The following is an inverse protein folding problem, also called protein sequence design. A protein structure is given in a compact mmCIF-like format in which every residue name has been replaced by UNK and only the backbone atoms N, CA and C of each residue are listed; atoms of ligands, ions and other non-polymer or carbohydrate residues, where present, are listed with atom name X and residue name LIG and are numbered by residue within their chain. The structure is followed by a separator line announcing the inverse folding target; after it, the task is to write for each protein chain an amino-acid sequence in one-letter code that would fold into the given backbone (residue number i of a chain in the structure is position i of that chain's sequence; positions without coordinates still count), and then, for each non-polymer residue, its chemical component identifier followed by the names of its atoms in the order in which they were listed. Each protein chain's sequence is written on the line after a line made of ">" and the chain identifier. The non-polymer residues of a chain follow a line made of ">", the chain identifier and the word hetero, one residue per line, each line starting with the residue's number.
data_IF_110484956898
#
_entry.id   IF_110484956898
#
_cell.length_a   1.000
_cell.length_b   1.000
_cell.length_c   1.000
_cell.angle_alpha   90.00
_cell.angle_beta   90.00
_cell.angle_gamma   90.00
#
_symmetry.space_group_name_H-M   'P 1'
#
loop_
_entity.id
_entity.type
_entity.pdbx_description
1 polymer ?
#
# COMPACT_ATOMS: atom_id res chain seq x y z
N UNK A 1 12.29 -1.20 -12.71
CA UNK A 1 13.31 -1.59 -11.77
C UNK A 1 12.88 -1.67 -10.58
N UNK A 2 13.08 -2.82 -9.73
CA UNK A 2 12.81 -2.88 -8.55
C UNK A 2 12.75 -2.27 -7.40
N UNK A 3 11.86 -1.75 -6.40
CA UNK A 3 12.21 -0.96 -5.08
C UNK A 3 13.60 -1.95 -4.33
N UNK A 4 14.26 -0.83 -3.90
CA UNK A 4 16.02 -1.65 -3.27
C UNK A 4 15.40 -1.79 -1.22
N UNK A 5 16.36 -2.80 -1.33
CA UNK A 5 15.75 -3.11 -0.20
C UNK A 5 15.57 -2.43 0.99
N UNK A 6 16.87 -1.33 0.60
CA UNK A 6 17.80 -0.08 1.49
C UNK A 6 16.38 0.92 1.41
N UNK A 7 15.76 1.12 0.28
CA UNK A 7 14.32 2.05 0.06
C UNK A 7 13.43 1.60 1.19
N UNK A 8 13.08 0.12 1.34
CA UNK A 8 11.89 -0.30 2.22
C UNK A 8 12.07 0.55 3.48
N UNK A 9 13.60 -0.52 4.02
CA UNK A 9 14.69 -0.28 5.42
C UNK A 9 13.92 1.19 5.88
N UNK A 10 14.54 2.10 5.09
CA UNK A 10 14.19 3.61 5.02
C UNK A 10 13.05 3.67 5.38
N UNK A 11 12.04 3.42 4.70
CA UNK A 11 10.35 3.89 4.92
C UNK A 11 10.14 3.07 6.22
N UNK A 12 10.70 1.85 6.95
CA UNK A 12 10.54 1.59 7.92
C UNK A 12 10.87 2.32 8.99
N UNK A 13 12.33 2.81 8.66
CA UNK A 13 12.54 3.36 10.01
C UNK A 13 11.75 4.97 9.57
N UNK A 14 11.50 5.70 8.86
CA UNK A 14 10.52 6.72 8.84
C UNK A 14 9.07 6.54 9.50
N UNK A 15 8.61 5.45 8.89
CA UNK A 15 7.30 5.34 9.82
C UNK A 15 7.70 4.97 11.35
N UNK A 16 8.61 3.99 11.49
CA UNK A 16 9.56 4.07 13.39
C UNK A 16 9.21 5.39 14.03
N UNK A 17 10.11 6.42 12.84
CA UNK A 17 10.42 7.70 13.65
C UNK A 17 8.44 8.48 14.49
N UNK A 18 7.61 7.96 14.01
CA UNK A 18 6.19 8.37 14.50
C UNK A 18 5.80 7.05 15.69
N UNK A 19 6.83 6.66 16.51
CA UNK A 19 6.81 5.67 17.20
C UNK A 19 5.90 4.59 17.16
N UNK A 20 5.65 3.15 18.07
CA UNK A 20 4.91 2.72 17.94
C UNK A 20 3.57 2.82 18.28
N UNK A 21 2.49 2.75 17.80
CA UNK A 21 0.92 2.17 18.23
C UNK A 21 0.55 1.44 19.32
N UNK A 22 0.04 2.16 20.25
CA UNK A 22 -0.04 1.49 21.13
C UNK A 22 -1.74 1.87 21.72
N UNK A 23 -2.42 1.07 22.91
CA UNK A 23 -3.50 1.57 23.70
C UNK A 23 -3.79 2.73 23.86
N UNK A 24 -4.68 3.51 23.13
CA UNK A 24 -5.99 2.96 23.25
C UNK A 24 -6.30 2.88 21.82
N UNK A 25 -5.66 2.84 20.76
CA UNK A 25 -5.31 2.83 19.21
C UNK A 25 -4.87 1.77 18.65
N UNK A 26 -3.99 0.94 19.25
CA UNK A 26 -3.32 -0.48 19.05
C UNK A 26 -4.33 -1.05 19.93
N UNK A 27 -4.57 -2.48 20.33
CA UNK A 27 -4.60 -3.60 21.12
C UNK A 27 -3.32 -3.63 21.88
N UNK A 28 -3.34 -4.25 22.89
CA UNK A 28 -2.74 -5.02 23.72
C UNK A 28 -1.48 -6.05 23.06
N UNK A 29 -1.61 -6.51 22.05
CA UNK A 29 -1.07 -7.26 21.39
C UNK A 29 -0.55 -6.29 20.29
N UNK A 30 -1.17 -5.05 19.93
CA UNK A 30 -0.22 -4.07 18.81
C UNK A 30 -0.86 -4.24 17.58
N UNK A 31 -2.74 -4.86 17.59
CA UNK A 31 -3.57 -4.63 16.50
C UNK A 31 -3.63 -3.31 16.10
N UNK A 32 -4.14 -3.01 15.19
CA UNK A 32 -5.11 -2.11 14.92
C UNK A 32 -6.51 -2.38 14.02
N UNK A 33 -7.31 -2.72 14.72
CA UNK A 33 -8.40 -2.43 14.02
C UNK A 33 -9.82 -1.32 13.97
N UNK A 34 -10.20 -1.07 12.65
CA UNK A 34 -10.97 -0.12 12.68
C UNK A 34 -12.56 -1.28 11.69
N UNK A 35 -13.27 -0.72 12.33
CA UNK A 35 -14.35 -1.31 11.86
C UNK A 35 -15.83 -0.55 12.00
N UNK A 36 -17.43 -0.86 11.14
CA UNK A 36 -18.16 0.05 10.98
C UNK A 36 -18.13 1.48 10.93
N UNK A 37 -17.72 1.25 10.13
CA UNK A 37 -17.45 3.37 9.77
C UNK A 37 -16.40 4.00 10.18
N UNK A 38 -16.05 3.16 11.64
CA UNK A 38 -15.04 4.15 12.46
C UNK A 38 -13.88 4.95 11.31
N UNK A 39 -13.36 5.94 11.94
CA UNK A 39 -12.74 6.62 11.12
C UNK A 39 -11.50 6.58 12.17
N UNK A 40 -9.93 7.27 11.34
CA UNK A 40 -9.18 7.36 12.10
C UNK A 40 -8.03 8.05 10.92
N UNK A 41 -7.29 8.85 11.95
CA UNK A 41 -6.45 9.52 10.91
C UNK A 41 -4.91 9.44 11.88
N UNK A 42 -4.29 8.58 10.86
CA UNK A 42 -2.77 8.32 11.59
C UNK A 42 -1.54 8.23 10.92
N UNK A 43 -0.50 8.39 11.40
CA UNK A 43 0.93 8.37 10.63
C UNK A 43 1.77 9.84 10.87
N UNK A 44 3.31 9.35 10.69
CA UNK A 44 4.19 8.14 10.29
C UNK A 44 3.57 7.61 11.73
N UNK A 45 3.59 6.04 11.37
CA UNK A 45 3.08 4.97 12.77
C UNK A 45 4.05 3.71 12.29
N UNK A 46 4.71 2.96 13.48
CA UNK A 46 4.57 1.39 13.13
C UNK A 46 3.78 1.16 14.27
N UNK A 47 2.76 -0.28 13.52
CA UNK A 47 1.97 -0.83 14.38
C UNK A 47 2.74 -2.67 14.12
N UNK A 48 3.07 -2.71 15.68
CA UNK A 48 2.98 -4.36 15.82
C UNK A 48 2.93 -5.22 15.58
N UNK A 49 1.16 -5.41 15.56
CA UNK A 49 0.60 -6.37 15.26
C UNK A 49 0.12 -6.32 13.64
N UNK A 50 -1.22 -6.51 13.40
CA UNK A 50 -2.02 -6.71 12.54
C UNK A 50 -2.68 -5.46 12.54
N UNK A 51 -3.00 -4.84 10.86
CA UNK A 51 -3.72 -3.69 10.42
C UNK A 51 -5.17 -4.63 10.08
N UNK A 52 -6.59 -3.91 10.14
CA UNK A 52 -7.60 -4.40 9.77
C UNK A 52 -8.67 -3.41 9.39
N UNK A 53 -8.98 -3.15 8.55
CA UNK A 53 -9.87 -2.33 8.45
C UNK A 53 -11.09 -3.10 7.39
N UNK A 54 -12.09 -2.84 7.76
CA UNK A 54 -13.71 -3.41 7.39
C UNK A 54 -14.81 -2.27 7.64
N UNK A 55 -16.28 -2.96 7.10
CA UNK A 55 -16.92 -2.56 7.49
C UNK A 55 -17.04 -0.82 7.33
N UNK A 56 -16.41 0.02 5.65
CA UNK A 56 -16.51 0.92 5.40
C UNK A 56 -16.09 2.02 6.51
N UNK A 57 -15.01 1.29 7.30
CA UNK A 57 -14.01 2.15 7.99
C UNK A 57 -13.27 3.22 7.31
N UNK A 58 -12.62 4.31 7.47
CA UNK A 58 -12.02 4.84 6.95
C UNK A 58 -10.61 5.56 7.58
N UNK A 59 -9.17 5.31 6.80
CA UNK A 59 -7.89 5.39 7.10
C UNK A 59 -7.62 6.73 6.42
N UNK A 60 -7.22 7.78 7.31
CA UNK A 60 -6.40 8.72 6.87
C UNK A 60 -4.73 8.66 7.20
N UNK A 61 -4.00 8.50 5.68
CA UNK A 61 -2.87 8.38 6.04
C UNK A 61 -2.02 10.08 6.43
N UNK A 62 -1.09 10.72 7.05
CA UNK A 62 -0.84 11.84 7.50
C UNK A 62 0.95 11.15 7.40
N UNK A 63 1.60 10.35 7.14
CA UNK A 63 3.34 10.00 7.08
C UNK A 63 3.03 8.37 6.50
N UNK A 64 4.03 7.95 5.98
CA UNK A 64 4.31 6.37 6.47
C UNK A 64 3.66 5.38 7.50
N UNK A 65 3.00 4.29 7.14
CA UNK A 65 2.65 3.18 7.67
C UNK A 65 3.70 1.86 7.99
N UNK A 66 4.44 1.59 8.73
CA UNK A 66 4.88 0.45 8.84
C UNK A 66 3.97 -0.71 9.94
N UNK A 67 3.25 -1.70 9.05
CA UNK A 67 2.75 -2.81 10.08
C UNK A 67 3.58 -4.08 9.77
N UNK A 68 3.90 -5.02 11.30
CA UNK A 68 4.72 -6.18 11.27
C UNK A 68 4.04 -6.83 10.90
N UNK A 69 3.10 -7.08 11.33
CA UNK A 69 2.11 -8.23 10.72
C UNK A 69 1.09 -8.08 9.98
N UNK A 70 0.19 -9.05 9.17
CA UNK A 70 -0.96 -9.07 8.25
C UNK A 70 -1.68 -7.64 7.96
N UNK A 71 -1.95 -7.10 6.97
CA UNK A 71 -2.89 -6.49 6.53
C UNK A 71 -4.22 -7.00 6.06
N UNK A 72 -5.46 -6.20 6.37
CA UNK A 72 -6.27 -6.90 5.46
C UNK A 72 -7.65 -5.19 5.84
N UNK A 73 -7.95 -5.53 4.27
CA UNK A 73 -8.93 -4.42 4.19
C UNK A 73 -10.20 -5.15 3.26
N UNK A 74 -11.46 -5.14 3.88
CA UNK A 74 -12.49 -5.98 3.86
C UNK A 74 -14.11 -4.87 3.70
N UNK A 75 -15.05 -5.31 3.03
CA UNK A 75 -16.16 -4.92 2.72
C UNK A 75 -16.22 -3.10 2.91
N UNK A 76 -15.74 -3.07 2.28
CA UNK A 76 -15.54 -1.23 1.90
C UNK A 76 -16.96 -0.67 1.36
N UNK A 77 -16.96 0.50 1.07
CA UNK A 77 -18.16 0.97 0.33
C UNK A 77 -18.04 1.32 -1.30
N UNK A 78 -18.27 0.72 -1.89
CA UNK A 78 -18.30 1.07 -2.89
C UNK A 78 -18.29 2.45 -3.75
N UNK A 79 -18.74 3.50 -2.73
CA UNK A 79 -18.93 5.11 -3.19
C UNK A 79 -18.25 5.97 -2.42
N UNK A 80 -17.14 5.49 -1.37
CA UNK A 80 -16.68 6.09 -0.80
C UNK A 80 -14.68 5.21 -0.40
N UNK A 81 -13.82 6.02 -0.17
CA UNK A 81 -12.30 5.76 0.49
C UNK A 81 -12.69 4.72 1.61
N UNK A 82 -11.54 4.22 1.69
CA UNK A 82 -11.80 3.02 2.92
C UNK A 82 -9.91 3.62 3.30
N UNK A 83 -8.77 3.69 2.96
CA UNK A 83 -8.05 4.60 2.73
C UNK A 83 -7.84 5.71 1.53
N UNK A 84 -7.12 7.19 2.47
CA UNK A 84 -6.41 8.25 1.58
C UNK A 84 -5.59 8.95 2.19
N UNK A 85 -4.74 9.46 1.25
CA UNK A 85 -3.96 10.02 1.95
C UNK A 85 -4.37 11.62 2.44
N UNK A 86 -3.89 12.18 3.46
CA UNK A 86 -4.07 13.72 3.96
C UNK A 86 -3.40 14.64 3.09
N UNK A 87 -4.69 15.56 2.49
CA UNK A 87 -4.31 16.56 1.55
C UNK A 87 -2.76 17.50 1.73
N UNK A 88 -2.14 17.32 3.12
CA UNK A 88 -0.50 17.47 3.40
C UNK A 88 0.01 16.85 2.30
N UNK A 89 -0.23 16.16 1.80
CA UNK A 89 1.06 15.44 0.63
C UNK A 89 0.90 15.98 -0.49
N UNK A 90 -0.43 17.42 -0.99
CA UNK A 90 0.07 17.58 -2.25
C UNK A 90 0.15 16.61 -3.70
N UNK A 91 1.06 16.62 -4.63
CA UNK A 91 1.20 16.20 -5.37
C UNK A 91 2.01 14.60 -5.31
N UNK A 92 2.01 14.74 -3.81
CA UNK A 92 3.21 13.43 -3.34
C UNK A 92 2.52 12.61 -2.88
N UNK A 93 3.38 10.92 -3.28
CA UNK A 93 2.30 9.94 -3.55
C UNK A 93 2.55 9.47 -1.42
N UNK A 94 1.80 8.48 -0.73
CA UNK A 94 2.45 7.92 0.40
C UNK A 94 2.10 6.60 0.41
N UNK A 95 2.42 5.82 1.53
CA UNK A 95 2.61 4.38 1.38
C UNK A 95 2.40 3.32 3.15
N UNK A 96 1.92 2.50 2.48
CA UNK A 96 1.96 1.17 3.61
C UNK A 96 2.92 0.02 3.63
N UNK A 97 3.48 -0.12 4.15
CA UNK A 97 4.46 -1.10 4.37
C UNK A 97 3.69 -2.50 4.97
N UNK A 98 4.11 -3.18 5.00
CA UNK A 98 4.26 -4.66 5.71
C UNK A 98 5.33 -5.70 6.13
N UNK A 99 5.41 -6.25 7.05
CA UNK A 99 6.38 -7.70 6.21
C UNK A 99 5.19 -9.13 6.31
N UNK A 100 4.09 -8.87 6.65
CA UNK A 100 3.19 -10.01 6.88
C UNK A 100 2.79 -9.95 5.32
N UNK A 101 1.79 -11.02 5.07
CA UNK A 101 0.95 -10.49 3.67
C UNK A 101 -0.01 -9.51 3.57
N UNK A 102 -0.74 -9.16 2.68
CA UNK A 102 -2.13 -8.46 2.00
C UNK A 102 -3.15 -8.87 1.75
N UNK A 103 -4.22 -8.87 2.59
CA UNK A 103 -5.53 -9.30 1.69
C UNK A 103 -6.36 -8.52 1.61
N UNK A 104 -6.74 -7.89 0.28
CA UNK A 104 -7.82 -7.06 -0.58
C UNK A 104 -9.04 -7.45 -1.00
N UNK A 105 -10.32 -7.19 -0.19
CA UNK A 105 -11.32 -7.82 -0.60
C UNK A 105 -12.18 -6.63 -0.97
N UNK A 106 -13.78 -7.20 -1.03
CA UNK A 106 -14.57 -6.49 -1.45
C UNK A 106 -14.75 -4.87 -1.61
N UNK A 107 -14.89 -4.12 -2.26
CA UNK A 107 -14.88 -2.98 -2.36
C UNK A 107 -13.97 -2.16 -1.92
N UNK A 108 -12.60 -2.07 -1.56
CA UNK A 108 -11.84 -1.33 -1.03
C UNK A 108 -11.12 -0.17 -2.25
N UNK A 109 -11.65 0.92 -1.82
CA UNK A 109 -11.13 2.27 -2.38
C UNK A 109 -10.02 3.07 -2.08
N UNK A 110 -8.77 2.84 -2.84
CA UNK A 110 -7.90 3.70 -2.06
C UNK A 110 -7.69 5.34 -3.01
N UNK A 111 -7.79 6.53 -2.14
CA UNK A 111 -7.51 7.32 -2.59
C UNK A 111 -6.50 8.25 -2.37
N UNK A 112 -5.55 9.15 -3.23
CA UNK A 112 -4.92 10.09 -3.20
C UNK A 112 -4.84 11.39 -2.56
N UNK A 113 -4.69 12.60 -2.08
CA UNK A 113 -4.30 13.58 -1.86
C UNK A 113 -5.74 14.01 -2.11
N UNK A 114 -6.32 14.04 -3.04
CA UNK A 114 -6.96 14.97 -3.68
C UNK A 114 -6.01 16.13 -4.54
N UNK A 115 -4.74 15.91 -4.55
CA UNK A 115 -4.12 16.62 -6.17
C UNK A 115 -3.77 15.29 -6.98
N UNK A 116 -3.85 15.38 -8.50
CA UNK A 116 -3.47 15.15 -9.10
C UNK A 116 -2.12 14.46 -9.35
N UNK A 117 -1.47 12.87 -9.37
CA UNK A 117 -0.16 12.69 -9.07
C UNK A 117 0.46 12.01 -8.12
N UNK A 118 -0.87 12.23 -6.88
CA UNK A 118 -0.66 11.55 -5.43
C UNK A 118 -1.73 10.14 -5.38
N UNK A 119 -0.76 9.77 -5.36
CA UNK A 119 -1.48 8.02 -5.34
C UNK A 119 -0.79 7.01 -3.98
N UNK A 120 -1.62 6.19 -3.00
CA UNK A 120 -1.16 4.98 -2.32
C UNK A 120 -0.82 3.71 -2.82
N UNK A 121 1.04 3.39 -1.93
CA UNK A 121 1.50 2.23 -2.23
C UNK A 121 0.73 1.42 -1.37
N UNK A 122 0.71 0.09 -1.14
CA UNK A 122 0.94 -1.15 -0.54
C UNK A 122 1.48 -1.70 -0.68
N UNK A 123 2.53 -1.91 0.02
CA UNK A 123 3.58 -2.95 -0.14
C UNK A 123 4.08 -4.14 0.58
N UNK A 124 4.52 -5.23 0.60
CA UNK A 124 4.74 -6.39 0.84
C UNK A 124 6.17 -6.44 0.90
N UNK A 125 6.98 -6.46 2.02
CA UNK A 125 7.92 -6.93 2.08
C UNK A 125 8.49 -8.40 2.56
N UNK A 126 7.34 -8.99 2.60
CA UNK A 126 7.74 -10.35 2.64
C UNK A 126 8.54 -11.59 1.88
N UNK A 127 9.24 -11.94 1.99
CA UNK A 127 10.60 -13.17 1.88
C UNK A 127 9.57 -13.76 1.54
N UNK A 128 8.92 -14.45 0.27
CA UNK A 128 8.34 -15.66 0.14
C UNK A 128 7.81 -15.61 -1.43
N UNK A 129 8.75 -15.73 -2.48
CA UNK A 129 8.65 -15.96 -3.90
C UNK A 129 7.61 -17.18 -4.69
N UNK A 130 7.39 -17.94 -3.52
CA UNK A 130 6.34 -19.45 -3.85
C UNK A 130 5.13 -18.87 -3.23
N UNK A 131 4.95 -18.26 -2.56
CA UNK A 131 3.46 -17.75 -1.95
C UNK A 131 3.11 -16.49 -2.36
N UNK A 132 1.34 -16.36 -2.41
CA UNK A 132 0.82 -15.06 -2.79
C UNK A 132 0.83 -14.17 -1.10
N UNK A 133 1.89 -13.22 -1.30
CA UNK A 133 1.50 -12.12 -0.36
C UNK A 133 1.15 -11.01 -0.71
N UNK A 134 0.31 -10.44 -1.73
CA UNK A 134 -1.29 -9.95 -1.92
C UNK A 134 -2.08 -10.81 -2.43
N UNK A 135 -3.12 -10.63 -1.87
CA UNK A 135 -4.65 -11.57 -2.82
C UNK A 135 -5.00 -9.69 -2.94
N UNK A 136 -6.00 -10.11 -4.07
CA UNK A 136 -6.96 -8.68 -4.15
C UNK A 136 -8.01 -9.62 -4.78
N UNK A 137 -9.46 -8.99 -4.55
CA UNK A 137 -11.01 -9.34 -4.37
C UNK A 137 -11.94 -8.48 -4.95
N UNK A 138 -12.36 -8.74 -5.37
CA UNK A 138 -13.69 -8.03 -5.48
C UNK A 138 -13.36 -6.53 -5.60
N UNK A 139 -13.31 -5.80 -6.87
CA UNK A 139 -13.83 -4.30 -7.15
C UNK A 139 -12.90 -3.53 -5.82
N UNK A 140 -11.46 -3.73 -5.98
CA UNK A 140 -10.52 -2.81 -5.50
C UNK A 140 -10.33 -1.92 -6.35
N UNK A 141 -9.89 -0.19 -6.02
CA UNK A 141 -9.79 0.40 -7.34
C UNK A 141 -8.44 1.49 -6.16
N UNK A 142 -7.65 1.83 -6.81
CA UNK A 142 -7.02 3.35 -6.80
C UNK A 142 -5.46 3.39 -6.01
N UNK A 143 -4.66 1.95 -6.02
CA UNK A 143 -3.47 1.94 -5.38
C UNK A 143 -3.15 1.40 -6.41
N UNK A 144 -1.63 1.44 -5.88
CA UNK A 144 -0.18 0.91 -6.38
C UNK A 144 -0.02 -0.72 -5.61
N UNK A 145 0.41 -1.57 -5.79
CA UNK A 145 0.54 -2.88 -5.24
C UNK A 145 2.20 -3.46 -5.78
N UNK A 146 3.11 -3.59 -4.46
CA UNK A 146 4.30 -3.75 -4.88
C UNK A 146 4.44 -5.28 -4.06
N UNK A 147 4.87 -6.17 -4.69
CA UNK A 147 5.90 -7.53 -3.74
C UNK A 147 6.56 -8.22 -4.66
N UNK A 148 8.36 -7.55 -4.45
CA UNK A 148 9.17 -7.92 -4.73
C UNK A 148 9.66 -9.30 -4.79
N UNK A 149 9.44 -10.08 -3.85
CA UNK A 149 9.81 -11.13 -3.69
C UNK A 149 8.62 -12.16 -3.01
N UNK A 150 7.46 -11.67 -3.54
CA UNK A 150 6.33 -12.81 -3.49
C UNK A 150 5.34 -12.50 -4.92
N UNK A 151 4.63 -13.65 -4.76
CA UNK A 151 3.39 -13.66 -5.56
C UNK A 151 2.49 -12.50 -5.28
N UNK A 152 1.57 -12.35 -6.37
CA UNK A 152 0.48 -11.70 -6.05
C UNK A 152 -0.97 -11.98 -6.95
N UNK A 153 -2.08 -12.21 -6.36
CA UNK A 153 -2.96 -12.87 -7.09
C UNK A 153 -4.25 -11.91 -7.23
N UNK A 154 -4.87 -11.51 -8.50
CA UNK A 154 -5.98 -10.79 -8.72
C UNK A 154 -7.44 -11.80 -9.03
N UNK A 155 -8.56 -12.09 -8.75
CA UNK A 155 -9.56 -12.13 -8.60
C UNK A 155 -10.93 -11.62 -9.19
N UNK A 156 -12.01 -11.85 -9.54
CA UNK A 156 -13.32 -11.47 -9.46
C UNK A 156 -13.66 -9.59 -9.70
N UNK A 157 -12.99 -9.41 -10.56
CA UNK A 157 -12.95 -7.81 -11.52
C UNK A 157 -12.20 -7.19 -10.46
N UNK A 158 -10.86 -7.79 -9.78
CA UNK A 158 -10.12 -6.98 -8.83
C UNK A 158 -9.26 -6.03 -9.93
N UNK A 159 -9.07 -4.29 -9.89
CA UNK A 159 -8.15 -3.62 -10.34
C UNK A 159 -6.96 -2.72 -9.62
N UNK A 160 -6.09 -2.42 -10.01
CA UNK A 160 -4.83 -1.82 -9.52
C UNK A 160 -4.43 -0.94 -10.95
N UNK A 161 -3.98 0.10 -10.23
CA UNK A 161 -3.40 1.36 -10.87
C UNK A 161 -1.86 0.75 -11.19
N UNK A 162 -0.87 -0.23 -10.50
CA UNK A 162 0.25 -0.78 -11.27
C UNK A 162 0.46 -1.52 -10.05
N UNK A 163 0.92 -2.79 -10.63
CA UNK A 163 1.51 -3.97 -10.00
C UNK A 163 2.54 -4.47 -10.41
N UNK A 164 3.17 -4.60 -9.06
CA UNK A 164 4.92 -5.37 -9.27
C UNK A 164 4.80 -6.19 -8.19
N UNK A 165 5.34 -7.45 -8.95
CA UNK A 165 5.43 -8.63 -7.96
C UNK A 165 6.71 -9.77 -8.69
N UNK A 166 7.49 -10.56 -7.92
CA UNK A 166 7.93 -11.27 -8.29
C UNK A 166 6.96 -12.56 -9.42
N UNK A 167 6.01 -12.89 -9.25
CA UNK A 167 4.67 -13.77 -10.00
C UNK A 167 3.38 -13.04 -9.85
N UNK A 168 2.62 -12.87 -10.76
CA UNK A 168 0.99 -12.25 -10.81
C UNK A 168 -0.09 -13.45 -11.24
N UNK A 169 -0.84 -13.92 -10.87
CA UNK A 169 -1.70 -15.00 -11.12
C UNK A 169 -2.96 -13.69 -10.93
N UNK A 170 -3.59 -14.08 -12.24
CA UNK A 170 -4.88 -13.80 -12.53
C UNK A 170 -5.68 -15.05 -12.94
N UNK A 171 -6.84 -14.35 -11.99
CA UNK A 171 -8.14 -15.46 -12.23
C UNK A 171 -8.98 -14.97 -12.81
N UNK A 172 -10.08 -15.54 -13.74
CA UNK A 172 -10.91 -15.56 -15.02
C UNK A 172 -11.92 -13.84 -14.21
N UNK A 173 -11.78 -13.12 -15.08
CA UNK A 173 -12.58 -11.55 -14.84
C UNK A 173 -11.77 -10.61 -13.84
N UNK A 174 -10.45 -10.59 -13.99
CA UNK A 174 -9.33 -10.18 -13.31
C UNK A 174 -9.09 -9.38 -14.72
N UNK A 175 -9.58 -7.70 -14.24
CA UNK A 175 -8.30 -7.06 -15.33
C UNK A 175 -7.64 -5.74 -14.64
N UNK A 176 -6.47 -5.89 -15.39
CA UNK A 176 -5.00 -4.72 -14.87
C UNK A 176 -5.14 -3.91 -15.70
N UNK A 177 -5.99 -2.84 -15.14
CA UNK A 177 -5.60 -1.65 -16.10
C UNK A 177 -4.86 -0.35 -15.74
N UNK A 178 -3.82 -0.78 -16.50
CA UNK A 178 -2.51 -0.03 -16.48
C UNK A 178 -2.58 1.49 -16.62
N UNK A 179 -2.40 2.50 -15.96
CA UNK A 179 -2.65 3.50 -15.90
C UNK A 179 -0.92 4.60 -16.30
N UNK A 180 -0.76 4.62 -17.71
CA UNK A 180 0.60 5.81 -18.15
C UNK A 180 0.74 6.67 -17.60
N UNK A 181 1.75 7.07 -16.64
CA UNK A 181 2.05 8.36 -15.89
C UNK A 181 2.49 7.84 -14.73
N UNK A 182 2.60 7.13 -14.06
CA UNK A 182 3.55 6.45 -12.65
C UNK A 182 4.80 6.93 -12.62
N UNK A 183 5.29 6.75 -13.69
CA UNK A 183 6.81 7.12 -14.01
C UNK A 183 7.49 8.15 -13.49
N UNK A 184 6.45 9.08 -12.79
CA UNK A 184 7.62 10.41 -12.36
C UNK A 184 6.34 10.60 -11.05
N UNK A 185 5.70 9.76 -10.11
CA UNK A 185 4.95 9.55 -8.98
C UNK A 185 6.31 10.05 -7.94
N UNK A 186 6.08 11.38 -7.12
CA UNK A 186 7.14 11.47 -6.33
C UNK A 186 6.35 10.62 -4.80
N UNK A 187 7.15 9.72 -4.52
CA UNK A 187 6.89 9.12 -2.90
C UNK A 187 7.54 10.05 -1.67
N UNK A 188 6.63 10.36 -1.28
CA UNK A 188 6.90 11.90 0.20
C UNK A 188 8.09 11.28 1.11
N UNK A 189 8.46 10.15 0.92
CA UNK A 189 9.95 9.36 1.94
C UNK A 189 10.20 8.76 0.51
N UNK A 190 10.79 8.60 -0.25
CA UNK A 190 11.70 8.49 -1.29
C UNK A 190 13.05 9.58 -1.54
N UNK A 191 13.76 8.58 -1.59
CA UNK A 191 14.94 9.80 -2.44
C UNK A 191 15.00 9.56 -3.64
N UNK A 192 15.02 10.77 -4.20
CA UNK A 192 14.91 11.39 -5.66
C UNK A 192 15.78 10.33 -6.39
N UNK A 193 15.10 9.18 -6.93
CA UNK A 193 16.34 8.15 -8.12
C UNK A 193 16.53 9.29 -9.17
N UNK A 194 17.46 10.05 -9.10
CA UNK A 194 17.85 10.58 -10.41
C UNK A 194 18.40 9.97 -11.42
N UNK A 195 18.64 9.68 -12.38
CA UNK A 195 19.24 8.56 -13.27
C UNK A 195 20.43 9.81 -14.02
N UNK A 196 21.64 9.22 -13.73
CA UNK A 196 23.08 10.02 -14.59
C UNK A 196 22.78 8.74 -15.68
N UNK A 197 23.24 8.84 -16.74
CA UNK A 197 23.36 7.85 -17.85
C UNK A 197 24.97 7.87 -17.56
N UNK A 198 25.48 6.65 -17.25
CA UNK A 198 27.18 6.69 -17.21
C UNK A 198 27.93 6.19 -18.24
N UNK A 199 27.40 5.75 -19.45
CA UNK A 199 27.42 6.05 -20.68
C UNK A 199 26.31 5.29 -21.75
N UNK A 200 26.72 5.23 -23.16
CA UNK A 200 26.25 4.94 -24.11
C UNK A 200 26.94 4.42 -25.19
N UNK A 201 26.90 3.10 -25.77
CA UNK A 201 28.23 2.68 -27.13
C UNK A 201 26.89 2.19 -27.66
N UNK A 202 27.07 2.63 -29.08
CA UNK A 202 26.30 1.53 -30.34
C UNK A 202 27.60 0.72 -30.90
N UNK A 203 27.18 0.01 -31.69
CA UNK A 203 28.15 -1.03 -32.46
C UNK A 203 27.90 -0.51 -33.62
#
# INVERSE_FOLDING_TARGET
>A
MPISDASIAQWKVDAASGANCVQPICDASGNLTLDNGQTLTIGPKKITGNLTLQNSSKLTLTGTIWVVGNIVFSNGDPNDYMVRLDAGYGASSGMIVTDGTVAVNNNVIFQGSGTPGSYVMVLSAKDAISEEVISIDNNSVGVIYYAGRGRMGFANNAKALEATAYGIDLDPGATIDYQSGLANAQFSSGPSAGWSILSWKEL
#
